data_IF_544809390462
#
_entry.id   IF_544809390462
#
_cell.length_a   1.000
_cell.length_b   1.000
_cell.length_c   1.000
_cell.angle_alpha   90.00
_cell.angle_beta   90.00
_cell.angle_gamma   90.00
#
_symmetry.space_group_name_H-M   'P 1'
#
loop_
_entity.id
_entity.type
_entity.pdbx_description
1 polymer ?
#
# COMPACT_ATOMS: atom_id res chain seq x y z
N UNK A 1 12.76 -2.39 7.70
CA UNK A 1 12.08 -2.66 6.06
C UNK A 1 10.69 -3.75 6.23
N UNK A 2 11.01 -4.68 6.65
CA UNK A 2 9.72 -5.57 6.99
C UNK A 2 8.78 -4.57 7.71
N UNK A 3 9.02 -4.06 8.70
CA UNK A 3 7.81 -3.20 10.08
C UNK A 3 6.85 -2.65 9.22
N UNK A 4 8.15 -1.06 8.25
CA UNK A 4 7.49 -0.44 7.20
C UNK A 4 6.82 -1.36 6.11
N UNK A 5 7.20 -1.89 5.49
CA UNK A 5 6.06 -2.04 4.30
C UNK A 5 4.96 -3.45 4.95
N UNK A 6 4.85 -4.14 6.32
CA UNK A 6 3.49 -3.72 6.83
C UNK A 6 2.64 -3.03 7.21
N UNK A 7 2.98 -2.31 7.63
CA UNK A 7 2.64 -0.80 8.01
C UNK A 7 1.99 0.04 6.94
N UNK A 8 2.44 0.07 5.95
CA UNK A 8 1.70 0.58 4.73
C UNK A 8 0.63 -0.51 4.39
N UNK A 9 1.24 -1.60 4.29
CA UNK A 9 0.04 -2.84 3.66
C UNK A 9 -1.35 -2.32 4.70
N UNK A 10 -1.21 -2.71 5.58
CA UNK A 10 -2.58 -2.27 6.70
C UNK A 10 -2.42 -0.76 6.19
N UNK A 11 -2.30 -0.08 6.19
CA UNK A 11 -2.69 1.01 5.46
C UNK A 11 -3.67 1.55 3.84
N UNK A 12 -2.94 0.77 3.20
CA UNK A 12 -3.82 0.71 2.35
C UNK A 12 -4.58 -0.38 2.17
N UNK A 13 -4.78 -1.52 3.12
CA UNK A 13 -6.29 -2.23 3.06
C UNK A 13 -6.95 -1.48 3.69
N UNK A 14 -6.92 -0.95 4.95
CA UNK A 14 -7.98 0.33 5.76
C UNK A 14 -8.32 1.25 5.11
N UNK A 15 -7.49 1.99 4.12
CA UNK A 15 -8.07 2.58 3.03
C UNK A 15 -9.17 2.19 1.68
N UNK A 16 -9.15 0.88 1.55
CA UNK A 16 -10.10 0.08 0.77
C UNK A 16 -11.18 -0.11 1.46
N UNK A 17 -11.11 -0.43 2.51
CA UNK A 17 -12.05 -0.53 3.42
C UNK A 17 -13.00 -0.17 3.94
N UNK A 18 -12.37 1.51 3.58
CA UNK A 18 -13.43 2.77 3.92
C UNK A 18 -14.42 2.56 2.68
N UNK A 19 -14.44 2.11 1.61
CA UNK A 19 -15.29 2.17 0.16
C UNK A 19 -16.18 0.49 0.81
N UNK A 20 -15.73 -0.07 1.33
CA UNK A 20 -16.90 -1.25 1.94
C UNK A 20 -17.84 -1.09 3.11
N UNK A 21 -17.36 -0.36 3.84
CA UNK A 21 -17.92 -0.15 4.91
C UNK A 21 -19.05 0.96 4.88
N UNK A 22 -18.98 1.66 4.15
CA UNK A 22 -19.33 3.02 3.56
C UNK A 22 -20.88 2.80 2.97
N UNK A 23 -20.24 1.33 2.07
CA UNK A 23 -21.30 0.83 0.91
C UNK A 23 -21.96 0.11 1.69
N UNK A 24 -21.98 -0.89 2.70
CA UNK A 24 -22.60 -1.62 3.70
C UNK A 24 -23.47 -0.98 4.86
N UNK A 25 -23.11 0.76 5.10
CA UNK A 25 -23.78 1.27 6.23
C UNK A 25 -25.17 1.67 5.49
N UNK A 26 -26.22 2.44 6.12
CA UNK A 26 -27.73 2.96 5.40
C UNK A 26 -27.29 4.14 5.04
N UNK A 27 -26.18 4.50 4.78
CA UNK A 27 -25.99 6.06 3.81
C UNK A 27 -27.21 6.52 3.16
N UNK A 28 -27.62 6.09 2.14
CA UNK A 28 -28.98 6.20 1.81
C UNK A 28 -30.17 6.69 1.99
N UNK A 29 -30.31 6.59 3.78
CA UNK A 29 -31.32 6.79 4.91
C UNK A 29 -30.53 7.96 5.53
N UNK A 30 -29.62 8.63 5.01
CA UNK A 30 -28.52 9.77 5.87
C UNK A 30 -29.75 11.33 5.25
N UNK A 31 -29.12 12.19 5.82
CA UNK A 31 -28.90 13.57 5.31
C UNK A 31 -28.79 13.85 3.66
N UNK A 32 -29.34 15.04 3.09
CA UNK A 32 -28.65 14.25 1.74
C UNK A 32 -27.36 15.18 1.06
N UNK A 33 -27.14 15.99 2.49
CA UNK A 33 -25.61 16.52 2.61
C UNK A 33 -24.34 15.67 2.94
N UNK A 34 -25.33 14.73 3.91
CA UNK A 34 -24.29 13.87 4.19
C UNK A 34 -23.98 12.38 3.06
N UNK A 35 -24.96 12.15 2.41
CA UNK A 35 -24.93 11.43 1.26
C UNK A 35 -24.22 11.94 -0.05
N UNK A 36 -24.15 12.55 -0.23
CA UNK A 36 -23.16 13.55 -0.92
C UNK A 36 -21.41 13.34 -0.89
N UNK A 37 -21.72 13.66 0.50
CA UNK A 37 -19.75 13.48 0.87
C UNK A 37 -19.30 12.18 1.28
N UNK A 38 -20.84 10.95 1.50
CA UNK A 38 -20.51 10.05 1.51
C UNK A 38 -19.89 9.31 -0.39
N UNK A 39 -20.68 9.92 -0.88
CA UNK A 39 -19.95 9.41 -2.49
C UNK A 39 -18.74 9.46 -2.74
N UNK A 40 -18.67 11.17 -2.50
CA UNK A 40 -17.23 11.60 -2.97
C UNK A 40 -16.12 10.48 -1.90
N UNK A 41 -16.24 10.26 -0.55
CA UNK A 41 -15.61 9.58 0.31
C UNK A 41 -15.36 8.21 -0.76
N UNK A 42 -15.93 7.41 -0.72
CA UNK A 42 -16.31 6.35 -1.74
C UNK A 42 -15.93 6.30 -2.77
N UNK A 43 -15.82 7.14 -4.00
CA UNK A 43 -15.00 7.77 -4.84
C UNK A 43 -13.37 7.52 -4.65
N UNK A 44 -13.28 8.67 -3.70
CA UNK A 44 -11.53 8.91 -3.19
C UNK A 44 -11.33 7.23 -2.85
N UNK A 45 -11.77 6.22 -1.97
CA UNK A 45 -11.68 5.25 -1.37
C UNK A 45 -11.13 4.08 -2.39
N UNK A 46 -11.49 4.36 -2.98
CA UNK A 46 -11.45 3.37 -4.70
C UNK A 46 -9.82 3.41 -4.92
N UNK A 47 -9.36 4.86 -4.73
CA UNK A 47 -8.03 4.33 -5.24
C UNK A 47 -7.21 4.43 -3.45
N UNK A 48 -6.47 3.50 -3.54
CA UNK A 48 -5.83 3.13 -2.37
C UNK A 48 -4.55 4.20 -1.74
N UNK A 49 -4.78 4.02 -0.74
CA UNK A 49 -3.59 5.49 -0.25
C UNK A 49 -1.79 4.32 -0.27
N UNK A 50 -1.32 4.66 -1.11
CA UNK A 50 0.01 4.06 -1.50
C UNK A 50 1.08 4.70 -0.60
N UNK A 51 2.08 4.48 -0.31
CA UNK A 51 3.46 5.02 0.22
C UNK A 51 4.67 4.66 -1.20
N UNK A 52 4.94 5.61 -1.75
CA UNK A 52 5.96 5.56 -3.11
C UNK A 52 7.52 5.26 -2.04
N UNK A 53 8.52 4.83 -2.12
CA UNK A 53 9.68 4.99 -2.34
C UNK A 53 10.71 4.73 -3.71
N UNK A 54 11.01 6.35 -3.85
CA UNK A 54 11.31 6.60 -5.17
C UNK A 54 11.44 5.81 -6.35
N UNK A 55 12.58 5.27 -6.66
CA UNK A 55 12.32 5.02 -8.44
C UNK A 55 11.68 3.64 -8.13
N UNK A 56 11.91 2.29 -6.98
CA UNK A 56 11.41 1.80 -6.94
C UNK A 56 9.81 1.26 -6.61
N UNK A 57 9.28 2.12 -6.88
CA UNK A 57 7.73 2.57 -6.44
C UNK A 57 6.85 2.23 -5.66
N UNK A 58 5.11 1.36 -5.24
CA UNK A 58 4.80 1.53 -4.05
C UNK A 58 5.51 0.51 -2.98
N UNK A 59 5.59 1.26 -1.82
CA UNK A 59 6.67 0.40 -0.75
C UNK A 59 5.13 -0.46 -0.54
N UNK A 60 5.54 -1.92 -0.92
CA UNK A 60 4.86 -3.08 -0.24
C UNK A 60 6.11 -4.13 0.47
N UNK A 61 5.29 -5.13 0.56
CA UNK A 61 6.40 -6.36 0.99
C UNK A 61 7.04 -7.07 -0.11
N UNK A 62 6.20 -6.90 -1.38
CA UNK A 62 6.81 -7.39 -2.34
C UNK A 62 8.00 -6.39 -2.63
N UNK A 63 8.23 -4.77 -2.50
CA UNK A 63 9.44 -4.07 -3.02
C UNK A 63 10.77 -4.22 -1.96
N UNK A 64 10.07 -4.73 -0.49
CA UNK A 64 11.23 -5.33 0.74
C UNK A 64 11.84 -6.67 -0.12
N UNK A 65 10.72 -7.41 -0.48
CA UNK A 65 11.76 -8.16 -0.92
C UNK A 65 12.73 -8.43 -1.85
N UNK A 66 12.18 -7.66 -3.15
CA UNK A 66 12.81 -7.15 -4.17
C UNK A 66 14.43 -6.75 -3.96
N UNK A 67 14.52 -5.63 -2.62
CA UNK A 67 15.55 -4.52 -2.38
C UNK A 67 16.70 -5.78 -1.71
N UNK A 68 15.74 -6.81 -0.90
CA UNK A 68 16.74 -8.04 0.01
C UNK A 68 17.44 -8.47 -1.08
N UNK A 69 16.94 -9.40 -2.17
CA UNK A 69 17.25 -9.68 -3.15
C UNK A 69 18.56 -9.72 -3.86
N UNK A 70 18.46 -8.34 -4.88
CA UNK A 70 19.29 -7.28 -4.88
C UNK A 70 20.55 -6.94 -4.13
N UNK A 71 20.54 -6.55 -2.70
CA UNK A 71 21.33 -6.35 -1.75
C UNK A 71 22.35 -8.03 -1.66
N UNK A 72 21.53 -8.77 -1.61
CA UNK A 72 22.33 -10.53 -1.70
C UNK A 72 22.81 -10.93 -3.26
N UNK A 73 22.11 -10.25 -4.13
CA UNK A 73 23.04 -10.76 -5.27
C UNK A 73 24.28 -10.10 -5.30
N UNK A 74 24.42 -8.84 -5.13
CA UNK A 74 25.21 -7.88 -4.81
C UNK A 74 26.10 -7.99 -4.17
N UNK A 75 25.95 -9.08 -2.58
CA UNK A 75 26.98 -9.45 -1.92
C UNK A 75 27.38 -10.79 -2.57
N UNK A 76 27.13 -11.18 -3.19
CA UNK A 76 27.00 -12.38 -4.00
C UNK A 76 28.26 -12.71 -4.75
N UNK A 77 28.04 -11.73 -5.58
CA UNK A 77 28.87 -11.04 -6.46
C UNK A 77 30.52 -10.61 -6.42
N UNK A 78 30.17 -9.59 -5.39
CA UNK A 78 31.87 -9.31 -4.73
C UNK A 78 32.48 -10.26 -3.81
N UNK A 79 31.63 -11.42 -2.95
CA UNK A 79 32.13 -12.63 -2.72
C UNK A 79 32.96 -13.65 -3.82
N UNK A 80 32.37 -13.56 -4.65
CA UNK A 80 32.93 -14.64 -5.86
C UNK A 80 33.83 -14.20 -6.76
N UNK A 81 34.11 -12.16 -6.55
CA UNK A 81 35.25 -12.07 -7.21
C UNK A 81 36.25 -11.75 -6.45
N UNK A 82 36.01 -12.30 -4.71
CA UNK A 82 37.16 -12.18 -3.83
C UNK A 82 37.80 -13.37 -4.03
N UNK A 83 37.10 -14.74 -4.48
CA UNK A 83 37.55 -15.90 -4.88
C UNK A 83 38.28 -16.37 -5.78
N UNK A 84 38.25 -15.50 -6.73
CA UNK A 84 39.56 -15.45 -7.78
C UNK A 84 40.41 -15.19 -7.49
#
# INVERSE_FOLDING_TARGET
MFVLGWSTNEVKEQSIGISDAISKSCWYNMNKSVQESMVLIMMRAQRPLVITIGPFGPMSIDTAITIMKAAYSYVTLTLNMYKE
#
